data_IF_571825499991
#
_entry.id   IF_571825499991
#
_cell.length_a   1.000
_cell.length_b   1.000
_cell.length_c   1.000
_cell.angle_alpha   90.00
_cell.angle_beta   90.00
_cell.angle_gamma   90.00
#
_symmetry.space_group_name_H-M   'P 1'
#
loop_
_entity.id
_entity.type
_entity.pdbx_description
1 polymer ?
#
# COMPACT_ATOMS: atom_id res chain seq x y z
N UNK A 1 -44.17 -6.15 17.81
CA UNK A 1 -42.86 -6.94 17.26
C UNK A 1 -42.67 -5.70 16.02
N UNK A 2 -41.46 -5.36 15.21
CA UNK A 2 -40.17 -5.84 15.88
C UNK A 2 -39.75 -4.42 15.54
N UNK A 3 -39.39 -3.39 16.21
CA UNK A 3 -38.22 -2.17 15.81
C UNK A 3 -37.09 -3.07 16.11
N UNK A 4 -36.04 -2.85 14.66
CA UNK A 4 -35.01 -2.94 14.55
C UNK A 4 -34.26 -1.54 14.40
N UNK A 5 -33.30 -1.38 15.53
CA UNK A 5 -32.26 0.24 15.65
C UNK A 5 -31.31 0.36 15.26
N UNK A 6 -31.54 1.44 14.30
CA UNK A 6 -30.50 2.14 13.63
C UNK A 6 -30.72 3.47 12.76
N UNK A 7 -30.98 4.62 12.93
CA UNK A 7 -30.98 5.61 11.98
C UNK A 7 -30.73 5.64 10.98
N UNK A 8 -31.66 5.78 10.42
CA UNK A 8 -31.87 5.81 8.44
C UNK A 8 -31.91 7.06 8.27
N UNK A 9 -30.86 8.19 7.62
CA UNK A 9 -31.31 9.17 6.58
C UNK A 9 -32.02 8.65 5.64
N UNK A 10 -32.79 9.88 5.68
CA UNK A 10 -33.61 9.56 4.29
C UNK A 10 -32.64 10.04 3.13
N UNK A 11 -33.02 8.70 1.95
CA UNK A 11 -31.96 9.04 0.83
C UNK A 11 -33.16 10.07 0.17
N UNK A 12 -32.26 10.82 -0.80
CA UNK A 12 -32.96 11.65 -2.06
C UNK A 12 -33.82 10.82 -3.07
N UNK A 13 -34.50 11.16 -3.67
CA UNK A 13 -35.08 10.77 -4.73
C UNK A 13 -34.20 9.69 -5.83
N UNK A 14 -32.85 10.83 -6.06
CA UNK A 14 -32.36 10.23 -6.95
C UNK A 14 -31.35 9.71 -6.11
N UNK A 15 -30.65 9.49 -4.77
CA UNK A 15 -29.92 8.83 -4.31
C UNK A 15 -30.54 7.44 -4.02
N UNK A 16 -31.85 7.22 -4.19
CA UNK A 16 -32.41 5.56 -4.43
C UNK A 16 -32.43 5.48 -5.54
N UNK A 17 -32.68 6.42 -6.39
CA UNK A 17 -32.45 5.86 -7.93
C UNK A 17 -30.85 5.15 -8.78
N UNK A 18 -30.01 6.16 -7.98
CA UNK A 18 -28.55 5.29 -8.47
C UNK A 18 -28.59 3.52 -7.58
N UNK A 19 -28.57 3.51 -6.48
CA UNK A 19 -29.17 2.56 -5.60
C UNK A 19 -29.89 1.09 -6.27
N UNK A 20 -31.03 1.31 -6.85
CA UNK A 20 -31.63 1.11 -7.99
C UNK A 20 -31.01 0.22 -8.91
N UNK A 21 -30.31 0.98 -9.93
CA UNK A 21 -29.14 0.90 -10.97
C UNK A 21 -28.33 0.28 -10.44
N UNK A 22 -27.79 0.13 -9.00
CA UNK A 22 -26.61 -1.15 -8.94
C UNK A 22 -27.30 -2.43 -8.46
N UNK A 23 -28.57 -2.35 -8.02
CA UNK A 23 -29.07 -3.87 -7.77
C UNK A 23 -29.59 -4.44 -9.44
N UNK A 24 -30.25 -3.64 -10.09
CA UNK A 24 -30.33 -4.04 -11.54
C UNK A 24 -29.59 -4.59 -12.21
N UNK A 25 -28.13 -3.93 -12.07
CA UNK A 25 -26.90 -4.31 -13.04
C UNK A 25 -26.36 -5.70 -12.41
N UNK A 26 -26.28 -5.74 -10.61
CA UNK A 26 -25.47 -7.13 -10.10
C UNK A 26 -26.50 -8.04 -10.43
N UNK A 27 -27.95 -7.35 -10.23
CA UNK A 27 -28.79 -9.03 -10.36
C UNK A 27 -28.64 -9.24 -11.67
N UNK A 28 -28.84 -8.71 -12.85
CA UNK A 28 -28.73 -8.85 -14.40
C UNK A 28 -27.43 -9.83 -14.42
N UNK A 29 -26.02 -9.59 -13.81
CA UNK A 29 -25.23 -10.34 -13.80
C UNK A 29 -24.81 -11.32 -13.05
N UNK A 30 -26.14 -11.60 -12.06
CA UNK A 30 -25.79 -12.90 -11.20
C UNK A 30 -25.04 -12.59 -9.82
N UNK A 31 -24.77 -11.66 -9.56
CA UNK A 31 -23.79 -11.38 -8.33
C UNK A 31 -24.64 -12.09 -7.08
N UNK A 32 -24.04 -13.28 -5.92
CA UNK A 32 -24.23 -13.27 -4.98
C UNK A 32 -24.97 -12.13 -4.23
N UNK A 33 -26.18 -12.54 -3.45
CA UNK A 33 -26.81 -11.37 -2.61
C UNK A 33 -25.79 -10.75 -1.81
N UNK A 34 -25.12 -11.35 -1.07
CA UNK A 34 -23.67 -10.48 0.07
C UNK A 34 -22.94 -9.33 -0.81
N UNK A 35 -22.60 -9.51 -2.35
CA UNK A 35 -22.64 -9.11 -3.02
C UNK A 35 -22.73 -7.65 -3.38
N UNK A 36 -24.91 -7.52 -3.12
CA UNK A 36 -25.39 -6.57 -3.59
C UNK A 36 -25.33 -5.99 -2.02
N UNK A 37 -25.60 -6.82 -0.96
CA UNK A 37 -25.96 -5.56 0.07
C UNK A 37 -24.62 -4.93 0.27
N UNK A 38 -23.48 -5.83 0.23
CA UNK A 38 -22.11 -4.68 0.15
C UNK A 38 -21.51 -3.56 -0.88
N UNK A 39 -22.49 -3.81 -1.61
CA UNK A 39 -22.41 -2.48 -3.32
C UNK A 39 -23.86 -1.53 -2.27
N UNK A 40 -24.51 -1.70 -1.77
CA UNK A 40 -25.32 -1.17 -0.95
C UNK A 40 -24.69 -0.46 0.09
N UNK A 41 -24.23 -0.79 0.66
CA UNK A 41 -23.44 -0.59 1.96
C UNK A 41 -22.45 0.62 1.72
N UNK A 42 -21.79 0.40 0.30
CA UNK A 42 -20.86 1.22 -0.22
C UNK A 42 -21.39 2.56 -0.30
N UNK A 43 -22.43 2.74 -1.24
CA UNK A 43 -23.29 3.71 -1.61
C UNK A 43 -23.76 4.67 -0.33
N UNK A 44 -24.66 4.01 0.56
CA UNK A 44 -25.08 4.60 1.84
C UNK A 44 -24.49 5.12 2.63
N UNK A 45 -23.08 4.75 2.59
CA UNK A 45 -21.73 4.86 3.39
C UNK A 45 -21.32 6.14 2.73
N UNK A 46 -21.13 6.51 1.60
CA UNK A 46 -20.28 7.53 0.59
C UNK A 46 -21.63 9.02 0.74
N UNK A 47 -22.66 8.89 0.56
CA UNK A 47 -24.01 9.62 0.67
C UNK A 47 -23.91 10.12 2.00
N UNK A 48 -23.95 9.27 3.28
CA UNK A 48 -24.00 9.90 4.90
C UNK A 48 -22.97 10.34 4.60
N UNK A 49 -21.39 10.12 3.98
CA UNK A 49 -20.18 10.89 4.81
C UNK A 49 -20.21 12.14 3.64
N UNK A 50 -20.15 11.95 2.68
CA UNK A 50 -20.47 13.87 1.43
C UNK A 50 -21.70 14.33 1.49
N UNK A 51 -22.89 14.60 2.18
CA UNK A 51 -23.70 15.12 2.85
C UNK A 51 -24.59 16.33 1.31
N UNK A 52 -25.17 15.27 0.56
CA UNK A 52 -25.83 15.79 -0.82
C UNK A 52 -25.18 16.15 -1.69
N UNK A 53 -24.52 15.09 -2.36
CA UNK A 53 -23.82 15.49 -3.59
C UNK A 53 -24.53 15.94 -4.93
N UNK A 54 -24.58 17.11 -5.68
CA UNK A 54 -25.70 16.93 -6.61
C UNK A 54 -25.76 16.11 -7.65
N UNK A 55 -27.12 15.32 -7.79
CA UNK A 55 -27.23 14.72 -8.93
C UNK A 55 -28.12 14.28 -10.17
N UNK A 56 -27.36 14.41 -11.32
CA UNK A 56 -27.80 14.76 -12.12
C UNK A 56 -28.11 13.24 -13.19
N UNK A 57 -29.14 13.13 -14.20
CA UNK A 57 -28.97 11.99 -14.87
C UNK A 57 -27.85 11.12 -14.99
N UNK A 58 -26.69 11.79 -15.88
CA UNK A 58 -25.32 11.13 -16.41
C UNK A 58 -24.46 11.48 -14.99
N UNK A 59 -24.39 11.98 -13.98
CA UNK A 59 -23.97 11.63 -12.74
C UNK A 59 -24.75 10.44 -11.60
N UNK A 60 -25.81 9.80 -12.32
CA UNK A 60 -26.67 8.53 -11.26
C UNK A 60 -25.71 7.78 -12.30
N UNK A 61 -25.77 7.07 -13.48
CA UNK A 61 -25.18 6.09 -13.89
C UNK A 61 -23.76 6.60 -14.08
N UNK A 62 -22.97 7.29 -13.53
CA UNK A 62 -21.36 7.42 -13.13
C UNK A 62 -21.09 6.81 -11.90
N UNK A 63 -22.17 7.31 -10.92
CA UNK A 63 -22.21 6.69 -9.52
C UNK A 63 -22.26 5.11 -9.32
N UNK A 64 -23.29 4.25 -9.88
CA UNK A 64 -24.16 3.23 -9.53
C UNK A 64 -22.30 2.29 -10.68
N UNK A 65 -21.85 3.24 -11.58
CA UNK A 65 -20.81 2.37 -12.61
C UNK A 65 -19.51 2.17 -11.74
N UNK A 66 -19.38 3.23 -10.53
CA UNK A 66 -18.36 3.45 -9.67
C UNK A 66 -18.74 2.46 -8.55
N UNK A 67 -19.45 2.79 -7.93
CA UNK A 67 -19.77 1.35 -6.89
C UNK A 67 -19.63 0.00 -6.95
N UNK A 68 -20.25 -0.29 -8.71
CA UNK A 68 -19.86 -1.73 -8.87
C UNK A 68 -18.41 -1.47 -9.32
N UNK A 69 -17.55 -0.64 -9.73
CA UNK A 69 -16.29 -0.88 -9.83
C UNK A 69 -15.51 -1.19 -8.57
N UNK A 70 -15.93 -0.60 -7.38
CA UNK A 70 -15.00 0.10 -6.36
C UNK A 70 -15.76 -1.76 -5.74
N UNK A 71 -16.45 -2.43 -5.71
CA UNK A 71 -16.96 -3.81 -5.80
C UNK A 71 -16.52 -4.15 -5.91
N UNK A 72 -15.81 -4.63 -7.58
CA UNK A 72 -15.08 -5.79 -8.36
C UNK A 72 -13.99 -5.65 -8.07
N UNK A 73 -13.32 -4.37 -7.23
CA UNK A 73 -11.46 -4.17 -7.10
C UNK A 73 -11.64 -5.07 -6.05
N UNK A 74 -12.42 -4.82 -4.61
CA UNK A 74 -13.08 -5.59 -3.16
C UNK A 74 -12.59 -7.06 -3.60
N UNK A 75 -13.95 -7.93 -4.17
CA UNK A 75 -14.06 -9.10 -4.39
C UNK A 75 -13.09 -9.85 -5.38
N UNK A 76 -11.80 -9.06 -6.29
CA UNK A 76 -11.39 -9.61 -7.36
C UNK A 76 -11.88 -9.68 -8.78
N UNK A 77 -12.99 -9.07 -9.03
CA UNK A 77 -13.96 -9.91 -10.32
C UNK A 77 -13.28 -8.95 -10.88
N UNK A 78 -11.66 -9.61 -12.06
CA UNK A 78 -11.40 -8.98 -12.99
C UNK A 78 -12.16 -8.84 -14.10
N UNK A 79 -13.28 -9.39 -14.31
CA UNK A 79 -14.07 -9.36 -15.62
C UNK A 79 -14.70 -7.91 -16.00
N UNK A 80 -15.21 -7.72 -14.05
CA UNK A 80 -15.71 -6.16 -14.26
C UNK A 80 -14.89 -4.77 -14.20
N UNK A 81 -14.23 -5.09 -15.58
CA UNK A 81 -13.59 -3.42 -15.41
C UNK A 81 -13.88 -1.81 -16.19
N UNK A 82 -13.07 -1.30 -15.68
CA UNK A 82 -14.43 0.13 -16.28
C UNK A 82 -14.47 0.34 -17.41
N UNK A 83 -13.93 -0.47 -18.84
CA UNK A 83 -14.56 -0.11 -19.89
C UNK A 83 -15.34 -0.64 -20.52
N UNK A 84 -15.76 -1.93 -19.84
CA UNK A 84 -16.92 -2.76 -19.79
C UNK A 84 -18.01 -1.71 -18.84
N UNK A 85 -17.81 -0.94 -17.80
CA UNK A 85 -18.64 -0.31 -17.43
C UNK A 85 -19.16 0.76 -17.95
N UNK A 86 -18.04 1.47 -18.52
CA UNK A 86 -18.49 2.52 -18.86
C UNK A 86 -19.23 2.15 -20.70
N UNK A 87 -18.84 1.20 -21.23
CA UNK A 87 -20.34 0.83 -22.01
C UNK A 87 -21.88 0.26 -21.48
N UNK A 88 -21.61 -0.40 -20.35
CA UNK A 88 -22.76 -0.62 -19.86
C UNK A 88 -23.66 0.22 -19.54
N UNK A 89 -22.73 0.91 -18.79
CA UNK A 89 -23.22 2.72 -18.35
C UNK A 89 -23.99 3.93 -18.97
N UNK A 90 -23.23 3.56 -20.74
CA UNK A 90 -22.65 4.59 -21.59
C UNK A 90 -22.29 5.46 -21.29
N UNK A 91 -20.82 5.71 -20.25
CA UNK A 91 -20.15 6.54 -19.47
C UNK A 91 -19.25 6.61 -20.48
N UNK A 92 -18.19 7.84 -19.97
CA UNK A 92 -16.42 7.85 -20.19
C UNK A 92 -15.90 6.47 -18.67
N UNK A 93 -14.96 5.82 -19.12
CA UNK A 93 -14.01 5.18 -18.34
C UNK A 93 -13.36 6.28 -17.25
N UNK A 94 -12.99 7.29 -17.91
CA UNK A 94 -12.34 8.67 -17.31
C UNK A 94 -13.41 9.01 -16.33
N UNK A 95 -14.54 9.44 -16.94
CA UNK A 95 -15.79 9.72 -15.50
C UNK A 95 -15.22 8.49 -14.08
N UNK A 96 -15.61 7.05 -14.83
CA UNK A 96 -15.75 6.00 -13.38
C UNK A 96 -14.36 6.40 -12.34
N UNK A 97 -13.16 6.44 -13.54
CA UNK A 97 -11.62 6.78 -12.63
C UNK A 97 -11.65 8.31 -11.72
N UNK A 98 -12.49 9.06 -12.10
CA UNK A 98 -12.09 10.12 -11.35
C UNK A 98 -13.30 10.38 -9.97
N UNK A 99 -14.62 9.82 -10.26
CA UNK A 99 -15.05 9.07 -9.00
C UNK A 99 -14.95 8.38 -8.22
N UNK A 100 -14.20 7.29 -8.90
CA UNK A 100 -13.98 6.38 -7.98
C UNK A 100 -12.51 6.78 -6.83
N UNK A 101 -11.77 7.62 -7.58
CA UNK A 101 -10.84 7.95 -6.51
C UNK A 101 -11.44 9.08 -5.42
N UNK A 102 -12.45 9.96 -5.97
CA UNK A 102 -13.27 10.68 -4.85
C UNK A 102 -13.97 9.96 -4.22
N UNK A 103 -14.66 8.79 -4.40
CA UNK A 103 -15.16 7.81 -3.78
C UNK A 103 -14.25 7.06 -2.46
N UNK A 104 -13.33 6.69 -2.62
CA UNK A 104 -12.30 5.96 -2.08
C UNK A 104 -10.99 7.00 -0.75
N UNK A 105 -11.50 8.53 -1.48
CA UNK A 105 -10.64 9.34 -0.40
C UNK A 105 -12.26 9.63 0.78
N UNK A 106 -13.26 9.85 0.59
CA UNK A 106 -14.55 10.04 1.07
C UNK A 106 -14.59 8.84 2.52
N UNK A 107 -14.50 7.55 1.59
CA UNK A 107 -15.09 6.75 2.40
C UNK A 107 -14.02 6.17 3.34
N UNK A 108 -12.54 6.63 3.38
CA UNK A 108 -11.59 6.44 4.42
C UNK A 108 -11.96 5.17 5.10
N UNK A 109 -11.80 4.01 3.92
CA UNK A 109 -11.92 2.51 4.33
C UNK A 109 -10.76 1.73 4.17
N UNK A 110 -9.56 2.28 4.82
CA UNK A 110 -8.14 1.54 4.69
C UNK A 110 -7.76 1.36 3.89
N UNK A 111 -7.20 2.53 2.75
CA UNK A 111 -7.25 2.45 1.37
C UNK A 111 -5.51 2.04 1.34
N UNK A 112 -5.09 0.87 1.14
CA UNK A 112 -3.37 1.09 1.29
C UNK A 112 -2.81 2.25 0.31
N UNK A 113 -3.76 2.78 -0.52
CA UNK A 113 -2.92 3.96 -1.49
C UNK A 113 -3.13 5.35 -0.72
N UNK A 114 -4.16 5.28 0.06
CA UNK A 114 -4.11 6.61 1.08
C UNK A 114 -3.06 6.64 2.40
N UNK A 115 -2.98 5.14 2.84
CA UNK A 115 -1.77 5.32 3.61
C UNK A 115 -0.03 5.74 3.26
N UNK A 116 -0.33 4.69 1.67
CA UNK A 116 0.57 5.34 0.68
C UNK A 116 1.03 6.69 0.58
N UNK A 117 -0.11 7.70 0.20
CA UNK A 117 0.30 8.98 -0.12
C UNK A 117 0.30 9.46 1.21
N UNK A 118 0.09 9.80 2.52
CA UNK A 118 0.31 10.12 3.82
C UNK A 118 1.44 9.68 4.55
N UNK A 119 2.16 8.22 4.15
CA UNK A 119 3.43 8.24 4.43
C UNK A 119 4.50 8.61 3.94
N UNK A 120 4.13 8.44 2.07
CA UNK A 120 4.67 9.20 1.41
C UNK A 120 4.96 10.69 1.50
N UNK A 121 4.29 11.39 2.25
CA UNK A 121 4.49 13.23 2.24
C UNK A 121 4.79 13.26 3.53
N UNK A 122 6.15 12.42 3.88
CA UNK A 122 7.15 12.28 5.16
C UNK A 122 8.16 12.37 4.50
N UNK A 123 8.54 11.65 3.71
CA UNK A 123 9.54 11.76 3.31
C UNK A 123 9.95 12.09 1.89
N UNK A 124 9.06 12.58 0.30
CA UNK A 124 9.12 12.88 -0.38
C UNK A 124 8.49 14.36 -0.69
N UNK A 125 9.53 15.37 -0.82
CA UNK A 125 9.13 16.53 -1.71
C UNK A 125 8.99 16.52 -2.82
N UNK A 126 8.91 17.77 -3.46
CA UNK A 126 9.26 17.36 -4.98
C UNK A 126 10.69 17.65 -5.39
N UNK A 127 11.85 18.30 -4.87
CA UNK A 127 12.75 17.68 -4.89
C UNK A 127 13.75 15.71 -5.02
N UNK A 128 13.07 15.66 -3.64
CA UNK A 128 13.30 14.40 -3.42
C UNK A 128 12.64 13.34 -4.45
N UNK A 129 11.48 13.71 -4.67
CA UNK A 129 10.87 12.79 -5.95
C UNK A 129 11.48 12.87 -7.12
N UNK A 130 11.40 14.03 -7.78
CA UNK A 130 12.56 14.01 -8.77
C UNK A 130 13.92 13.22 -8.36
N UNK A 131 14.63 13.46 -7.55
CA UNK A 131 16.23 12.28 -7.63
C UNK A 131 15.38 10.98 -7.33
N UNK A 132 14.52 10.55 -6.99
CA UNK A 132 14.07 9.43 -6.88
C UNK A 132 13.33 8.78 -8.04
N UNK A 133 12.60 9.60 -8.91
CA UNK A 133 12.32 9.18 -10.27
C UNK A 133 13.58 8.67 -11.36
N UNK A 134 14.66 9.76 -11.19
CA UNK A 134 16.15 9.86 -11.77
C UNK A 134 16.75 8.22 -11.31
N UNK A 135 16.63 7.82 -10.10
CA UNK A 135 17.24 6.71 -9.55
C UNK A 135 16.19 5.25 -10.08
N UNK A 136 14.82 5.34 -10.46
CA UNK A 136 14.10 4.39 -10.54
C UNK A 136 14.30 4.12 -12.09
N UNK A 137 14.52 5.47 -12.91
CA UNK A 137 14.90 5.39 -14.25
C UNK A 137 16.23 4.54 -14.65
N UNK A 138 17.49 4.83 -13.95
CA UNK A 138 18.60 4.77 -14.04
C UNK A 138 18.18 3.03 -13.49
N UNK A 139 18.00 2.73 -12.45
CA UNK A 139 17.65 1.10 -12.67
C UNK A 139 17.27 0.58 -13.67
N UNK A 140 16.21 1.01 -13.96
CA UNK A 140 15.34 0.57 -15.30
C UNK A 140 15.91 0.20 -16.26
N UNK A 141 16.51 1.55 -16.82
CA UNK A 141 16.91 1.86 -18.47
C UNK A 141 18.48 1.65 -18.11
N UNK A 142 18.81 1.06 -17.63
CA UNK A 142 20.60 0.77 -17.85
C UNK A 142 20.77 -0.49 -18.37
N UNK A 143 21.33 -0.62 -18.96
CA UNK A 143 21.92 -2.20 -19.83
C UNK A 143 22.25 -2.61 -18.58
N UNK A 144 22.79 -2.54 -17.75
CA UNK A 144 23.89 -2.79 -16.30
C UNK A 144 22.75 -3.56 -15.72
N UNK A 145 21.43 -3.27 -15.48
CA UNK A 145 20.88 -3.72 -14.35
C UNK A 145 19.38 -3.94 -14.81
N UNK A 146 19.08 -3.95 -15.85
CA UNK A 146 17.74 -4.16 -16.39
C UNK A 146 17.42 -5.97 -16.23
N UNK A 147 18.63 -6.31 -16.92
CA UNK A 147 18.34 -8.20 -16.43
C UNK A 147 18.78 -8.38 -15.04
N UNK A 148 19.46 -7.84 -14.59
CA UNK A 148 19.28 -7.92 -12.97
C UNK A 148 17.44 -8.14 -12.34
N UNK A 149 17.13 -6.36 -12.55
CA UNK A 149 15.86 -5.77 -12.17
C UNK A 149 14.82 -7.11 -12.54
N UNK A 150 14.84 -7.41 -14.13
CA UNK A 150 13.68 -8.17 -14.48
C UNK A 150 13.91 -9.53 -14.09
N UNK A 151 15.29 -10.63 -14.06
CA UNK A 151 15.23 -11.54 -13.27
C UNK A 151 14.91 -11.59 -11.53
N UNK A 152 14.58 -9.94 -10.69
CA UNK A 152 14.20 -10.24 -9.55
C UNK A 152 13.20 -10.04 -9.15
N UNK A 153 12.22 -9.18 -10.45
CA UNK A 153 10.93 -9.26 -10.46
C UNK A 153 10.37 -10.43 -10.88
N UNK A 154 10.95 -11.76 -11.56
CA UNK A 154 10.50 -12.40 -12.04
C UNK A 154 10.41 -13.40 -10.76
N UNK A 155 11.24 -13.76 -10.22
CA UNK A 155 11.99 -14.38 -8.64
C UNK A 155 10.63 -13.82 -7.78
N UNK A 156 10.09 -12.56 -7.61
CA UNK A 156 9.55 -12.44 -6.41
C UNK A 156 7.67 -12.47 -7.17
N UNK A 157 7.61 -11.80 -8.30
CA UNK A 157 6.34 -11.80 -8.79
C UNK A 157 5.86 -13.34 -9.60
N UNK A 158 6.34 -14.00 -9.80
CA UNK A 158 6.03 -15.20 -11.03
C UNK A 158 5.80 -14.91 -12.30
N UNK A 159 5.52 -15.40 -13.15
CA UNK A 159 4.47 -15.87 -14.40
C UNK A 159 3.69 -14.96 -14.26
N UNK A 160 2.30 -15.25 -13.21
CA UNK A 160 1.53 -14.29 -13.34
C UNK A 160 1.59 -13.29 -12.43
N UNK A 161 1.36 -12.33 -13.17
CA UNK A 161 1.48 -10.79 -12.93
C UNK A 161 -0.25 -10.23 -12.26
N UNK A 162 -0.66 -10.61 -11.52
CA UNK A 162 -1.49 -10.01 -10.68
C UNK A 162 -1.56 -8.89 -11.00
N UNK A 163 -2.98 -7.65 -10.63
CA UNK A 163 -2.47 -6.06 -10.36
C UNK A 163 -2.20 -6.05 -9.28
N UNK A 164 -1.03 -6.39 -8.84
CA UNK A 164 -0.18 -5.70 -7.74
C UNK A 164 -0.38 -4.07 -7.89
N UNK A 165 -0.84 -3.81 -5.81
CA UNK A 165 -0.90 -2.76 -5.23
C UNK A 165 0.94 -1.95 -5.92
N UNK A 166 0.38 -0.32 -6.93
CA UNK A 166 1.09 0.70 -6.87
C UNK A 166 2.46 0.49 -6.01
N UNK A 167 1.86 0.88 -4.62
CA UNK A 167 3.39 0.83 -3.55
C UNK A 167 3.97 -0.73 -3.29
N UNK A 168 3.30 -1.66 -3.41
CA UNK A 168 4.04 -2.76 -3.48
C UNK A 168 4.76 -3.34 -4.90
N UNK A 169 4.40 -2.66 -5.65
CA UNK A 169 5.81 -2.76 -6.99
C UNK A 169 6.88 -1.35 -6.47
N UNK A 170 6.35 -0.25 -5.60
CA UNK A 170 7.51 0.15 -5.23
C UNK A 170 8.40 0.09 -4.34
N UNK A 171 7.84 -0.64 -3.00
CA UNK A 171 8.46 -1.77 -2.62
C UNK A 171 9.57 -2.21 -3.29
N UNK A 172 8.78 -3.13 -4.32
CA UNK A 172 9.70 -3.96 -4.44
C UNK A 172 11.06 -2.88 -5.43
N UNK A 173 10.71 -1.91 -5.97
CA UNK A 173 11.87 -1.34 -6.39
C UNK A 173 13.02 -0.38 -5.55
N UNK A 174 12.37 -0.33 -4.29
CA UNK A 174 13.02 0.07 -3.23
C UNK A 174 13.95 -1.04 -2.54
N UNK A 175 13.73 -2.11 -2.54
CA UNK A 175 14.12 -3.33 -2.24
C UNK A 175 15.25 -3.54 -3.26
N UNK A 176 15.04 -3.49 -4.35
CA UNK A 176 16.19 -3.81 -5.39
C UNK A 176 17.16 -2.58 -5.60
N UNK A 177 16.68 -1.10 -5.18
CA UNK A 177 17.65 -0.40 -5.47
C UNK A 177 18.30 -0.30 -4.16
N UNK A 178 17.67 -0.16 -3.01
CA UNK A 178 18.76 0.47 -1.71
C UNK A 178 19.19 -0.84 -0.98
N UNK A 179 17.99 -1.90 -0.82
CA UNK A 179 18.70 -2.84 0.15
C UNK A 179 19.61 -4.07 -0.35
N UNK A 180 19.46 -4.72 -1.75
CA UNK A 180 20.49 -5.36 -2.44
C UNK A 180 21.18 -5.25 -2.95
N UNK A 181 22.52 -6.12 -2.24
CA UNK A 181 23.72 -5.56 -3.04
C UNK A 181 24.37 -6.33 -4.23
N UNK A 182 24.80 -5.69 -5.12
CA UNK A 182 25.11 -5.59 -5.90
C UNK A 182 26.39 -6.50 -6.16
N UNK A 183 27.08 -6.92 -5.59
CA UNK A 183 28.68 -7.09 -4.69
C UNK A 183 29.91 -5.97 -4.66
N UNK A 184 30.80 -6.29 -3.63
CA UNK A 184 31.75 -5.65 -2.95
C UNK A 184 30.74 -4.50 -1.99
N UNK A 185 29.80 -5.09 -1.38
CA UNK A 185 28.80 -4.28 -0.51
C UNK A 185 28.79 -3.00 -0.96
N UNK A 186 28.13 -2.78 -2.14
CA UNK A 186 27.59 -1.92 -3.03
C UNK A 186 26.21 -1.90 -3.45
N UNK A 187 25.22 -1.50 -3.26
CA UNK A 187 23.77 -0.97 -4.14
C UNK A 187 23.52 -0.12 -5.00
N UNK A 188 22.63 -0.57 -5.89
CA UNK A 188 22.44 0.49 -7.02
C UNK A 188 22.26 1.96 -6.78
N UNK A 189 21.69 2.25 -6.02
CA UNK A 189 21.91 3.53 -5.04
C UNK A 189 23.25 4.38 -4.70
N UNK A 190 24.35 3.51 -4.81
CA UNK A 190 25.93 3.99 -4.62
C UNK A 190 26.27 4.14 -5.88
N UNK A 191 25.92 3.23 -6.74
CA UNK A 191 26.23 3.38 -8.30
C UNK A 191 25.69 4.58 -8.87
N UNK A 192 24.24 4.95 -8.17
CA UNK A 192 23.46 6.03 -8.93
C UNK A 192 24.65 7.39 -8.49
N UNK A 193 24.68 7.29 -7.33
CA UNK A 193 25.03 8.51 -6.39
C UNK A 193 26.43 8.67 -7.09
N UNK A 194 27.20 7.94 -7.50
CA UNK A 194 28.56 7.56 -8.21
C UNK A 194 28.29 8.00 -9.74
N UNK A 195 27.44 7.95 -10.28
CA UNK A 195 27.40 8.17 -11.78
C UNK A 195 26.61 9.49 -12.02
N UNK A 196 26.19 10.03 -10.94
CA UNK A 196 25.40 11.44 -11.12
C UNK A 196 26.36 12.68 -10.58
N UNK A 197 26.81 13.55 -11.30
CA UNK A 197 28.05 14.96 -11.35
C UNK A 197 26.59 15.79 -10.65
N UNK A 198 25.72 15.82 -10.91
CA UNK A 198 25.00 17.33 -10.46
C UNK A 198 23.85 17.06 -9.36
N UNK A 199 23.89 16.03 -8.18
CA UNK A 199 23.15 16.08 -7.30
C UNK A 199 23.94 16.83 -6.00
N UNK A 200 22.26 17.95 -6.01
CA UNK A 200 22.30 18.55 -4.62
C UNK A 200 22.62 17.99 -3.55
N UNK A 201 22.98 18.99 -2.59
CA UNK A 201 23.12 18.51 -0.92
C UNK A 201 21.65 17.57 -0.31
N UNK A 202 20.41 18.45 -0.37
CA UNK A 202 19.06 17.68 -0.38
C UNK A 202 18.62 17.08 -0.95
N UNK A 203 19.81 16.45 -2.36
CA UNK A 203 19.12 15.07 -3.19
C UNK A 203 20.32 14.15 -2.62
N UNK A 204 21.45 14.80 -2.35
CA UNK A 204 22.07 13.04 -1.79
C UNK A 204 21.64 12.75 -0.06
N UNK A 205 21.38 13.75 0.47
CA UNK A 205 20.79 13.47 2.27
C UNK A 205 19.33 12.25 2.07
N UNK A 206 18.55 12.99 0.74
CA UNK A 206 17.79 11.79 0.56
C UNK A 206 18.20 10.44 0.38
N UNK A 207 19.25 10.77 -0.58
CA UNK A 207 19.68 9.57 -1.33
C UNK A 207 20.22 8.22 -0.01
N UNK A 208 21.20 9.08 0.93
CA UNK A 208 21.70 8.57 2.20
C UNK A 208 20.42 7.65 2.76
N UNK A 209 19.56 8.88 3.36
CA UNK A 209 18.20 8.40 4.30
C UNK A 209 17.70 7.24 3.71
N UNK A 210 17.23 7.48 2.47
CA UNK A 210 16.69 5.90 1.68
C UNK A 210 17.47 4.40 1.73
N UNK A 211 18.64 4.51 1.58
CA UNK A 211 19.49 3.63 1.50
C UNK A 211 19.72 3.28 3.38
N UNK A 212 19.69 4.06 3.96
CA UNK A 212 19.85 4.04 5.54
C UNK A 212 18.33 2.96 6.05
N UNK A 213 17.22 2.95 5.23
CA UNK A 213 16.11 2.95 5.39
C UNK A 213 15.95 1.40 5.91
N UNK A 214 15.01 0.96 6.73
CA UNK A 214 14.70 -0.36 7.07
C UNK A 214 13.36 -0.88 6.87
N UNK A 215 13.42 -2.32 6.47
CA UNK A 215 11.90 -2.90 6.43
C UNK A 215 11.81 -3.33 8.19
N UNK A 216 10.59 -3.54 8.92
CA UNK A 216 10.82 -4.22 10.04
C UNK A 216 9.39 -4.80 10.34
N UNK A 217 9.11 -5.45 11.31
CA UNK A 217 8.01 -5.47 12.42
C UNK A 217 8.12 -5.20 13.64
N UNK A 218 7.30 -4.35 14.23
CA UNK A 218 7.35 -3.13 15.36
C UNK A 218 6.42 -3.99 16.18
N UNK A 219 6.64 -3.79 17.54
CA UNK A 219 5.53 -3.39 18.69
C UNK A 219 5.90 -2.13 19.09
N UNK A 220 4.59 -1.43 19.06
CA UNK A 220 4.33 -0.35 20.25
C UNK A 220 4.98 -0.61 21.64
N UNK A 221 5.91 0.03 21.87
CA UNK A 221 6.02 -0.12 23.30
C UNK A 221 5.76 1.22 24.16
N UNK A 222 5.98 2.27 23.81
CA UNK A 222 5.63 3.58 24.29
C UNK A 222 4.77 4.62 23.64
N UNK A 223 3.94 5.49 24.00
CA UNK A 223 3.73 6.76 23.52
C UNK A 223 4.65 8.02 24.51
N UNK A 224 6.09 8.22 23.69
CA UNK A 224 6.99 9.19 24.25
C UNK A 224 6.55 11.06 24.08
N UNK A 225 5.54 10.71 23.29
CA UNK A 225 5.03 12.04 23.26
C UNK A 225 3.66 12.08 21.95
N UNK A 226 2.80 12.81 21.66
CA UNK A 226 2.11 12.76 20.86
C UNK A 226 2.07 13.17 19.53
N UNK A 227 3.50 13.21 19.10
CA UNK A 227 4.27 12.50 17.70
C UNK A 227 5.03 11.19 17.67
N UNK A 228 5.96 11.29 18.79
CA UNK A 228 6.99 10.11 18.90
C UNK A 228 6.22 8.94 19.86
N UNK A 229 6.28 7.71 19.14
CA UNK A 229 6.28 6.45 19.72
C UNK A 229 7.81 5.75 19.73
N UNK A 230 8.13 5.02 20.77
CA UNK A 230 9.23 3.71 21.16
C UNK A 230 8.26 2.42 20.36
N UNK A 231 8.93 2.29 19.20
CA UNK A 231 8.91 1.06 18.88
C UNK A 231 10.12 0.18 19.25
N UNK A 232 9.73 -1.34 19.18
CA UNK A 232 10.08 -2.13 19.58
C UNK A 232 10.53 -3.09 18.58
N UNK A 233 11.61 -3.44 17.31
CA UNK A 233 11.63 -3.82 16.28
C UNK A 233 11.91 -5.26 16.61
N UNK A 234 11.30 -6.31 16.45
CA UNK A 234 11.08 -7.58 16.60
C UNK A 234 12.30 -8.58 16.20
N UNK A 235 12.59 -8.06 15.00
CA UNK A 235 13.80 -8.71 14.13
C UNK A 235 15.01 -8.36 14.59
N UNK A 236 15.30 -7.15 14.76
CA UNK A 236 16.33 -6.51 15.42
C UNK A 236 16.54 -6.60 16.99
N UNK A 237 15.94 -7.02 17.74
CA UNK A 237 15.72 -6.80 19.19
C UNK A 237 16.13 -5.62 19.83
N UNK A 238 15.55 -4.45 18.87
CA UNK A 238 15.88 -2.96 19.47
C UNK A 238 14.89 -2.13 19.72
N UNK A 239 14.58 -1.13 20.32
CA UNK A 239 14.19 0.15 20.66
C UNK A 239 14.51 0.64 19.49
N UNK A 240 13.51 1.21 19.04
CA UNK A 240 13.29 2.76 18.38
C UNK A 240 12.76 3.79 18.54
N UNK A 241 12.72 4.78 17.85
CA UNK A 241 11.97 6.14 18.23
C UNK A 241 11.36 6.58 16.99
N UNK A 242 10.18 6.42 16.43
CA UNK A 242 9.36 6.77 15.31
C UNK A 242 8.53 8.07 15.60
N UNK A 243 8.69 8.83 15.06
CA UNK A 243 7.95 9.90 14.34
C UNK A 243 6.08 9.68 13.96
N UNK A 244 5.10 9.34 14.37
CA UNK A 244 3.75 9.23 14.34
C UNK A 244 3.16 9.64 14.96
N UNK A 245 2.25 10.63 13.31
CA UNK A 245 1.15 11.57 14.16
C UNK A 245 0.05 10.81 14.39
N UNK A 246 -0.43 9.76 14.29
CA UNK A 246 -1.81 8.96 14.18
C UNK A 246 -1.83 8.65 15.72
N UNK A 247 -3.29 9.01 16.20
CA UNK A 247 -3.49 8.40 17.40
C UNK A 247 -4.28 7.13 17.20
N UNK A 248 -3.95 6.40 16.10
CA UNK A 248 -4.75 4.96 15.87
C UNK A 248 -3.71 4.07 16.47
N UNK A 249 -2.41 4.33 16.87
CA UNK A 249 -1.44 2.97 17.51
C UNK A 249 -1.82 3.28 18.83
N UNK A 250 -1.58 2.10 19.72
CA UNK A 250 -1.77 1.97 21.28
C UNK A 250 -0.42 0.99 21.24
N UNK A 251 -0.08 0.86 22.70
CA UNK A 251 0.82 0.54 23.27
C UNK A 251 0.19 -0.90 23.35
N UNK A 252 1.07 -1.97 22.86
CA UNK A 252 0.56 -3.27 22.54
C UNK A 252 0.56 -3.79 20.97
N UNK A 253 0.04 -2.78 20.39
CA UNK A 253 -0.48 -3.07 18.86
C UNK A 253 0.81 -3.15 18.23
N UNK A 254 0.90 -3.73 17.18
CA UNK A 254 2.11 -4.43 15.91
C UNK A 254 1.87 -3.34 14.60
N UNK A 255 3.17 -2.97 13.96
CA UNK A 255 3.17 -2.29 12.53
C UNK A 255 4.25 -3.44 11.85
N UNK A 256 3.72 -3.08 10.66
CA UNK A 256 4.88 -3.93 9.77
C UNK A 256 5.16 -2.47 8.58
N UNK A 257 6.77 -2.24 8.29
CA UNK A 257 6.85 -1.33 7.39
C UNK A 257 8.17 -1.01 7.14
N UNK A 258 8.65 -0.14 6.48
CA UNK A 258 9.48 0.67 6.51
C UNK A 258 10.04 2.03 6.93
N UNK A 259 10.65 2.21 7.65
CA UNK A 259 11.23 3.34 8.34
C UNK A 259 12.28 3.59 7.80
N UNK A 260 12.62 5.32 7.53
CA UNK A 260 13.68 6.07 7.29
C UNK A 260 14.09 6.90 8.20
N UNK A 261 15.62 7.19 8.39
CA UNK A 261 15.86 7.60 9.89
C UNK A 261 15.86 9.37 9.42
N UNK A 262 15.56 10.35 10.52
CA UNK A 262 15.41 11.42 9.81
C UNK A 262 16.85 12.60 10.14
N UNK A 263 18.13 11.96 10.52
CA UNK A 263 19.15 12.66 10.20
C UNK A 263 19.93 11.34 10.34
N UNK A 264 21.10 11.44 9.11
CA UNK A 264 22.51 11.09 8.89
C UNK A 264 22.98 10.16 9.55
N UNK A 265 23.08 10.66 10.90
CA UNK A 265 24.09 10.04 12.09
C UNK A 265 23.78 9.92 13.19
N UNK A 266 22.73 9.38 13.79
CA UNK A 266 22.42 8.96 15.01
C UNK A 266 21.38 8.32 15.73
N UNK A 267 20.80 7.85 14.83
CA UNK A 267 19.45 6.78 14.63
C UNK A 267 18.65 6.65 15.77
N UNK A 268 18.62 8.44 16.25
CA UNK A 268 17.81 9.01 17.71
C UNK A 268 16.18 8.63 17.18
N UNK A 269 16.02 9.02 16.27
CA UNK A 269 14.47 9.67 15.70
C UNK A 269 14.04 8.85 13.71
N UNK A 270 13.08 7.93 14.05
CA UNK A 270 12.90 7.63 12.87
C UNK A 270 11.71 8.49 12.15
N UNK A 271 11.07 8.20 11.09
CA UNK A 271 9.84 8.28 10.34
C UNK A 271 9.30 7.33 9.50
N UNK A 272 8.12 7.39 9.74
CA UNK A 272 7.42 6.31 8.46
C UNK A 272 8.33 7.03 7.00
N UNK A 273 8.47 5.54 6.81
CA UNK A 273 9.11 5.37 4.89
C UNK A 273 7.71 4.96 4.33
N UNK A 274 7.81 3.72 4.09
CA UNK A 274 6.36 3.30 2.90
C UNK A 274 5.82 2.20 3.47
N UNK A 275 4.40 2.52 3.68
CA UNK A 275 3.37 1.63 4.62
C UNK A 275 3.70 1.51 6.05
N UNK A 276 3.59 2.18 6.83
CA UNK A 276 3.22 1.48 8.49
C UNK A 276 2.17 1.22 8.56
N UNK A 277 1.93 -0.30 8.43
CA UNK A 277 0.48 -0.96 8.69
C UNK A 277 0.30 -1.20 9.67
N UNK A 278 -0.82 -1.38 10.56
CA UNK A 278 -1.15 -1.77 11.44
C UNK A 278 -1.10 -3.66 11.20
N UNK A 279 -0.73 -4.15 12.07
CA UNK A 279 -1.00 -5.62 12.11
C UNK A 279 -1.37 -6.25 13.42
N UNK A 280 -2.54 -6.99 13.27
CA UNK A 280 -3.26 -7.50 14.49
C UNK A 280 -2.41 -9.08 15.00
N UNK A 281 -2.37 -9.08 16.04
CA UNK A 281 -1.71 -10.47 16.99
C UNK A 281 -2.16 -11.59 16.11
N UNK A 282 -2.86 -12.05 15.80
CA UNK A 282 -3.72 -13.06 15.22
C UNK A 282 -2.94 -13.26 13.77
N UNK A 283 -2.64 -11.84 12.79
CA UNK A 283 -1.64 -11.74 12.01
C UNK A 283 -0.91 -12.46 12.19
N UNK A 284 0.16 -11.95 13.14
CA UNK A 284 1.79 -12.16 13.74
C UNK A 284 1.43 -13.77 14.25
N UNK A 285 0.66 -14.20 14.69
CA UNK A 285 0.73 -15.93 14.65
C UNK A 285 0.63 -16.76 13.52
N UNK A 286 0.37 -16.17 12.69
CA UNK A 286 0.16 -16.63 11.08
C UNK A 286 1.19 -16.74 10.57
N UNK A 287 2.03 -14.83 10.54
CA UNK A 287 3.26 -14.72 9.98
C UNK A 287 4.53 -15.66 10.30
N UNK A 288 4.24 -15.66 11.55
CA UNK A 288 5.61 -16.56 12.22
C UNK A 288 5.94 -18.23 11.62
N UNK A 289 5.09 -18.97 11.58
CA UNK A 289 5.64 -20.29 10.92
C UNK A 289 5.63 -20.20 9.57
N UNK A 290 5.46 -19.05 8.51
CA UNK A 290 5.82 -18.33 7.25
C UNK A 290 7.18 -18.18 7.21
N UNK A 291 7.18 -16.68 8.13
CA UNK A 291 8.64 -16.20 8.04
C UNK A 291 9.74 -17.62 8.51
N UNK A 292 9.44 -18.29 9.49
CA UNK A 292 10.56 -19.37 9.92
C UNK A 292 10.83 -20.19 8.66
N UNK A 293 9.76 -20.47 7.85
CA UNK A 293 10.15 -21.32 6.72
C UNK A 293 10.55 -20.63 5.83
N UNK A 294 10.38 -19.57 5.10
CA UNK A 294 11.19 -18.29 4.42
C UNK A 294 12.65 -18.23 4.87
N UNK A 295 13.40 -18.44 5.99
CA UNK A 295 14.18 -17.91 6.47
C UNK A 295 15.12 -19.29 6.45
N UNK A 296 14.32 -20.33 6.72
CA UNK A 296 14.79 -21.85 6.09
C UNK A 296 15.55 -21.85 4.87
N UNK A 297 14.22 -21.48 4.24
CA UNK A 297 14.76 -21.92 2.49
C UNK A 297 15.55 -20.81 2.10
N UNK A 298 15.53 -19.75 2.66
CA UNK A 298 16.75 -18.77 2.70
C UNK A 298 18.06 -19.28 3.14
N UNK A 299 18.29 -19.66 4.23
CA UNK A 299 19.55 -20.39 4.47
C UNK A 299 20.04 -21.59 3.87
N UNK A 300 19.14 -22.68 3.56
CA UNK A 300 19.65 -23.93 2.84
C UNK A 300 20.06 -23.40 1.33
N UNK A 301 19.12 -22.13 0.73
CA UNK A 301 19.86 -21.62 -0.68
C UNK A 301 21.54 -21.11 -0.66
N UNK A 302 21.58 -20.68 0.60
CA UNK A 302 22.91 -19.38 0.94
C UNK A 302 24.04 -20.23 2.44
N UNK A 303 23.83 -21.77 1.90
CA UNK A 303 24.80 -23.42 2.69
C UNK A 303 24.85 -22.70 4.14
N UNK A 304 23.79 -22.69 4.88
CA UNK A 304 23.59 -21.95 6.32
C UNK A 304 23.87 -20.97 6.63
N UNK A 305 25.00 -20.38 5.84
CA UNK A 305 25.21 -19.10 5.82
C UNK A 305 24.03 -17.71 5.54
N UNK A 306 23.00 -17.12 6.63
CA UNK A 306 22.25 -16.50 6.61
C UNK A 306 22.31 -15.62 7.65
N UNK A 307 22.35 -14.22 7.91
CA UNK A 307 22.16 -13.70 9.16
C UNK A 307 20.86 -12.76 9.22
N UNK A 308 19.81 -12.67 10.33
CA UNK A 308 18.67 -12.45 10.24
C UNK A 308 18.48 -10.89 8.97
N UNK A 309 20.01 -10.29 9.25
CA UNK A 309 19.94 -8.83 8.53
C UNK A 309 19.93 -9.19 7.05
N UNK A 310 20.49 -10.02 6.62
CA UNK A 310 20.17 -10.54 4.88
C UNK A 310 18.97 -10.93 4.39
N UNK A 311 18.35 -11.88 5.60
CA UNK A 311 16.91 -12.43 5.01
C UNK A 311 16.18 -10.94 4.82
N UNK A 312 16.38 -10.59 6.19
CA UNK A 312 14.71 -9.82 6.37
C UNK A 312 15.20 -8.68 5.26
N UNK A 313 16.79 -8.17 4.65
CA UNK A 313 16.86 -7.25 3.03
C UNK A 313 16.12 -8.41 2.32
N UNK A 314 16.68 -9.42 2.37
CA UNK A 314 16.22 -10.39 0.62
C UNK A 314 15.14 -10.48 0.62
N UNK A 315 14.21 -10.17 1.66
CA UNK A 315 12.77 -10.69 2.15
C UNK A 315 11.20 -9.87 2.26
N UNK A 316 12.13 -8.75 2.46
CA UNK A 316 10.97 -7.61 3.19
C UNK A 316 9.99 -7.72 2.02
N UNK A 317 9.88 -7.88 0.24
CA UNK A 317 9.18 -8.16 -0.39
C UNK A 317 8.07 -9.35 0.16
N UNK A 318 8.42 -10.36 0.77
CA UNK A 318 7.90 -11.49 0.81
C UNK A 318 6.87 -11.41 2.02
N UNK A 319 7.03 -10.69 2.96
CA UNK A 319 6.08 -9.88 3.59
C UNK A 319 5.09 -9.64 3.76
N UNK A 320 5.39 -8.13 2.91
CA UNK A 320 4.50 -7.36 2.06
C UNK A 320 3.14 -8.23 0.91
N UNK A 321 4.28 -9.31 0.01
CA UNK A 321 3.24 -9.81 -0.60
C UNK A 321 2.40 -10.55 0.29
N UNK A 322 2.30 -11.68 1.65
CA UNK A 322 1.86 -12.15 2.21
C UNK A 322 0.82 -11.21 3.04
N UNK A 323 1.10 -10.00 3.34
CA UNK A 323 0.03 -9.13 3.84
C UNK A 323 -0.97 -8.92 3.54
N UNK A 324 -1.01 -8.69 1.76
CA UNK A 324 -1.76 -7.84 0.65
C UNK A 324 -2.59 -9.10 0.08
N UNK A 325 -1.87 -10.14 -0.12
CA UNK A 325 -2.23 -11.48 -0.58
C UNK A 325 -3.72 -12.03 0.73
N UNK A 326 -3.53 -11.97 2.18
CA UNK A 326 -4.44 -12.28 2.73
C UNK A 326 -5.24 -11.18 2.98
N UNK A 327 -5.41 -9.92 2.82
CA UNK A 327 -6.14 -9.19 2.88
C UNK A 327 -7.14 -9.06 1.16
N UNK A 328 -7.00 -9.40 0.75
CA UNK A 328 -7.20 -9.28 -0.64
C UNK A 328 -8.85 -10.54 -0.90
N UNK A 329 -8.30 -12.05 0.09
CA UNK A 329 -9.29 -12.84 0.33
C UNK A 329 -10.05 -12.91 1.12
#
# INVERSE_FOLDING_TARGET
MEKIPNQEMPLTAEQGKVLNLIHSWLEQNNFPEADRTQAEQIWLDYVRKTRTPKITNINMRIWAATVIYLLSRQRGYSWVNQNRLAKDFGISSGSISKRWQEMNQVLERNNPYQNYLSATDYFLNPQTMEVFRRLLVFTRTSNRWKNYVEETFYQFMGADIPSLPAGLILELYIYITCDREIGEGKRIVDCFVESCSDLNKEELTFLQRIKASRFGLFEVKAVLSDQVLLFFDLFRSQQVQVEYSSQELKIGDFTMGRIIPRKEDDGALWSPGIYLMKIDRSEIKELEPAAKKWFWDYSVRHKGWATNEEFIQENSFLFWRWFFTRRAG
#
